data_IF_515887230797
#
_entry.id   IF_515887230797
#
_cell.length_a   1.000
_cell.length_b   1.000
_cell.length_c   1.000
_cell.angle_alpha   90.00
_cell.angle_beta   90.00
_cell.angle_gamma   90.00
#
_symmetry.space_group_name_H-M   'P 1'
#
loop_
_entity.id
_entity.type
_entity.pdbx_description
1 polymer ?
#
# COMPACT_ATOMS: atom_id res chain seq x y z
N UNK A 1 17.02 -8.75 -15.17
CA UNK A 1 17.80 -9.25 -14.20
C UNK A 1 17.63 -8.86 -12.78
N UNK A 2 18.16 -7.13 -12.64
CA UNK A 2 17.48 -6.36 -11.78
C UNK A 2 16.57 -6.09 -11.26
N UNK A 3 15.58 -5.93 -12.03
CA UNK A 3 14.14 -5.85 -11.21
C UNK A 3 13.42 -7.10 -10.68
N UNK A 4 13.98 -8.00 -11.18
CA UNK A 4 13.68 -9.19 -10.00
C UNK A 4 14.33 -9.37 -9.24
N UNK A 5 15.59 -9.05 -8.94
CA UNK A 5 16.56 -9.14 -8.22
C UNK A 5 15.51 -8.41 -6.69
N UNK A 6 15.39 -6.66 -6.90
CA UNK A 6 14.32 -5.91 -6.42
C UNK A 6 13.22 -5.90 -6.19
N UNK A 7 12.69 -7.37 -6.94
CA UNK A 7 11.46 -8.04 -6.38
C UNK A 7 11.76 -8.63 -5.27
N UNK A 8 12.48 -9.36 -5.65
CA UNK A 8 12.81 -10.71 -4.79
C UNK A 8 13.39 -10.05 -2.73
N UNK A 9 13.87 -9.43 -2.77
CA UNK A 9 14.50 -8.56 -2.05
C UNK A 9 13.43 -7.58 -1.24
N UNK A 10 12.43 -7.30 -2.01
CA UNK A 10 11.34 -6.33 -1.27
C UNK A 10 10.29 -7.19 -0.69
N UNK A 11 10.04 -8.73 -1.34
CA UNK A 11 9.50 -9.69 -0.65
C UNK A 11 9.70 -10.37 0.22
N UNK A 12 11.19 -10.30 0.16
CA UNK A 12 11.65 -11.36 1.40
C UNK A 12 11.86 -10.38 2.72
N UNK A 13 11.82 -9.09 2.40
CA UNK A 13 11.79 -7.92 3.40
C UNK A 13 10.33 -7.96 3.85
N UNK A 14 9.30 -7.89 3.59
CA UNK A 14 7.85 -7.98 3.40
C UNK A 14 7.70 -9.21 4.06
N UNK A 15 8.04 -9.95 3.71
CA UNK A 15 7.85 -11.68 4.57
C UNK A 15 8.42 -11.73 5.59
N UNK A 16 10.19 -11.01 5.89
CA UNK A 16 10.74 -10.51 7.17
C UNK A 16 9.54 -9.93 8.23
N UNK A 17 9.39 -8.97 7.75
CA UNK A 17 8.05 -7.67 8.96
C UNK A 17 7.03 -8.66 8.84
N UNK A 18 6.62 -9.11 8.33
CA UNK A 18 5.10 -10.46 8.74
C UNK A 18 5.52 -11.17 9.87
N UNK A 19 6.57 -11.68 9.75
CA UNK A 19 6.63 -12.57 10.35
C UNK A 19 7.40 -12.20 11.69
N UNK A 20 7.98 -10.97 12.03
CA UNK A 20 8.52 -10.05 13.35
C UNK A 20 6.82 -9.71 13.29
N UNK A 21 5.99 -9.52 12.66
CA UNK A 21 4.89 -8.61 12.91
C UNK A 21 3.96 -10.26 13.66
N UNK A 22 3.90 -11.21 13.41
CA UNK A 22 3.16 -12.13 14.18
C UNK A 22 3.44 -12.83 15.03
N UNK A 23 5.07 -12.83 15.17
CA UNK A 23 5.90 -13.46 16.65
C UNK A 23 5.96 -11.96 17.59
N UNK A 24 6.07 -10.51 17.18
CA UNK A 24 6.21 -9.95 18.46
C UNK A 24 5.01 -8.53 18.57
N UNK A 25 4.30 -7.84 17.27
CA UNK A 25 3.08 -7.05 17.48
C UNK A 25 2.04 -7.45 17.18
N UNK A 26 1.95 -8.64 16.84
CA UNK A 26 0.03 -9.21 16.48
C UNK A 26 -0.77 -7.58 16.12
N UNK A 27 -0.38 -6.75 15.70
CA UNK A 27 -0.99 -5.32 14.95
C UNK A 27 -1.51 -6.48 13.47
N UNK A 28 -2.77 -5.31 12.97
CA UNK A 28 -3.73 -5.81 12.09
C UNK A 28 -2.43 -5.64 10.61
N UNK A 29 -2.61 -6.61 9.85
CA UNK A 29 -1.30 -7.36 8.83
C UNK A 29 -1.15 -5.88 7.80
N UNK A 30 -2.15 -4.96 7.57
CA UNK A 30 -2.20 -3.66 7.29
C UNK A 30 -1.33 -2.84 7.71
N UNK A 31 -1.50 -2.75 8.83
CA UNK A 31 -1.25 -1.36 9.56
C UNK A 31 0.54 -2.29 10.10
N UNK A 32 0.73 -2.80 10.33
CA UNK A 32 2.12 -3.49 10.65
C UNK A 32 3.63 -3.11 9.26
N UNK A 33 2.72 -3.43 8.08
CA UNK A 33 3.28 -3.40 6.92
C UNK A 33 4.19 -2.05 6.63
N UNK A 34 2.90 -0.98 6.71
CA UNK A 34 2.91 0.21 6.54
C UNK A 34 4.01 0.78 7.71
N UNK A 35 3.91 0.78 8.84
CA UNK A 35 4.55 0.85 9.81
C UNK A 35 6.39 0.69 9.68
N UNK A 36 6.25 -0.59 9.28
CA UNK A 36 7.46 -0.95 8.83
C UNK A 36 8.12 -0.60 8.27
N UNK A 37 7.45 -0.52 7.28
CA UNK A 37 8.10 0.07 5.40
C UNK A 37 8.62 1.40 5.84
N UNK A 38 7.71 2.37 6.64
CA UNK A 38 7.58 3.76 7.18
C UNK A 38 9.37 3.82 7.85
N UNK A 39 9.33 2.50 8.87
CA UNK A 39 10.63 2.67 9.85
C UNK A 39 11.94 2.25 8.45
N UNK A 40 11.28 1.79 7.65
CA UNK A 40 12.77 1.57 6.91
C UNK A 40 13.26 2.48 6.26
N UNK A 41 12.17 3.02 5.51
CA UNK A 41 12.22 4.54 4.94
C UNK A 41 13.10 5.47 5.55
N UNK A 42 12.88 6.02 7.13
CA UNK A 42 13.29 6.66 8.16
C UNK A 42 14.81 5.93 8.70
N UNK A 43 14.83 4.80 8.32
CA UNK A 43 16.40 4.59 8.63
C UNK A 43 17.29 4.63 7.28
N UNK A 44 16.80 4.40 6.49
CA UNK A 44 17.67 4.89 4.83
C UNK A 44 17.86 6.60 4.70
N UNK A 45 16.78 7.08 5.18
CA UNK A 45 17.13 9.12 5.71
C UNK A 45 17.66 9.15 6.11
N UNK A 46 17.66 8.48 7.36
CA UNK A 46 19.14 8.57 8.44
C UNK A 46 20.37 8.17 8.79
N UNK A 47 20.24 7.29 7.43
CA UNK A 47 21.76 6.13 7.01
C UNK A 47 22.29 6.74 6.37
N UNK A 48 21.96 7.98 5.47
CA UNK A 48 22.70 9.05 4.70
C UNK A 48 23.23 9.97 4.97
N UNK A 49 22.67 10.03 6.67
CA UNK A 49 23.91 11.39 7.40
C UNK A 49 25.04 10.70 7.76
N UNK A 50 25.44 9.48 7.63
CA UNK A 50 26.38 8.67 8.35
C UNK A 50 27.88 8.63 6.67
N UNK A 51 26.62 8.36 5.33
CA UNK A 51 27.14 8.29 4.28
C UNK A 51 26.21 8.66 3.24
N UNK A 52 26.93 10.00 2.62
CA UNK A 52 26.48 11.15 1.92
C UNK A 52 26.28 9.97 0.72
N UNK A 53 24.61 10.08 0.48
CA UNK A 53 24.59 9.60 -1.57
C UNK A 53 23.77 7.83 -1.03
N UNK A 54 23.86 7.54 -0.13
CA UNK A 54 23.09 6.10 0.37
C UNK A 54 21.18 5.95 -0.24
N UNK A 55 21.19 7.09 0.26
CA UNK A 55 19.34 7.45 0.05
C UNK A 55 19.71 7.87 -1.53
N UNK A 56 20.32 8.26 -2.36
CA UNK A 56 20.15 8.31 -3.85
C UNK A 56 20.59 6.99 -4.32
N UNK A 57 21.20 6.62 -4.15
CA UNK A 57 21.86 5.46 -4.80
C UNK A 57 20.54 4.15 -4.39
N UNK A 58 19.90 4.15 -3.67
CA UNK A 58 18.42 2.91 -3.00
C UNK A 58 17.35 3.94 -4.09
N UNK A 59 17.38 5.07 -4.18
CA UNK A 59 16.29 5.81 -4.75
C UNK A 59 16.71 5.21 -6.37
N UNK A 60 17.55 5.41 -7.18
CA UNK A 60 18.34 5.22 -8.17
C UNK A 60 17.03 3.71 -8.32
N UNK A 61 17.80 2.56 -7.14
CA UNK A 61 17.51 1.41 -8.26
C UNK A 61 16.10 1.21 -7.74
N UNK A 62 15.27 2.22 -7.19
CA UNK A 62 14.07 1.51 -6.96
C UNK A 62 13.25 2.58 -7.89
N UNK A 63 14.03 3.68 -8.16
CA UNK A 63 13.46 4.30 -10.38
C UNK A 63 13.03 3.68 -11.10
N UNK A 64 14.23 2.15 -11.16
CA UNK A 64 13.42 0.97 -12.29
C UNK A 64 12.03 0.42 -12.41
N UNK A 65 11.22 0.85 -11.27
CA UNK A 65 10.17 0.29 -11.07
C UNK A 65 9.26 1.57 -11.59
N UNK A 66 8.16 1.73 -12.63
CA UNK A 66 7.32 2.83 -12.24
C UNK A 66 6.05 2.30 -11.35
N UNK A 67 6.57 2.74 -9.71
CA UNK A 67 5.35 2.36 -9.23
C UNK A 67 3.95 2.16 -9.10
N UNK A 68 3.45 3.51 -9.69
CA UNK A 68 2.27 3.68 -10.18
C UNK A 68 1.55 2.89 -11.02
N UNK A 69 2.08 2.53 -12.29
CA UNK A 69 1.59 1.73 -13.42
C UNK A 69 1.77 0.30 -12.56
N UNK A 70 2.26 0.17 -12.10
CA UNK A 70 3.28 -1.21 -11.31
C UNK A 70 1.40 -1.43 -10.32
N UNK A 71 1.22 -0.63 -9.13
CA UNK A 71 0.39 -0.96 -8.64
C UNK A 71 -1.15 -0.53 -8.93
N UNK A 72 -1.04 0.38 -9.56
CA UNK A 72 -2.49 0.96 -10.04
C UNK A 72 -2.88 -0.18 -11.55
N UNK A 73 -2.04 -0.12 -12.21
CA UNK A 73 -2.16 -0.89 -13.56
C UNK A 73 -2.30 -2.64 -13.42
N UNK A 74 -1.24 -3.07 -12.63
CA UNK A 74 -0.97 -4.43 -12.26
C UNK A 74 -2.41 -4.86 -11.26
N UNK A 75 -1.77 -4.53 -9.80
CA UNK A 75 -1.81 -5.15 -8.33
C UNK A 75 -2.81 -4.68 -7.79
N UNK A 76 -3.09 -3.77 -8.16
CA UNK A 76 -5.01 -3.30 -8.03
C UNK A 76 -6.13 -4.45 -8.51
N UNK A 77 -5.54 -4.68 -10.06
CA UNK A 77 -6.45 -6.10 -10.59
C UNK A 77 -6.94 -7.39 -9.71
N UNK A 78 -5.52 -7.54 -9.70
CA UNK A 78 -5.65 -8.65 -8.50
C UNK A 78 -6.09 -8.79 -7.29
N UNK A 79 -6.03 -7.73 -6.55
CA UNK A 79 -6.48 -7.58 -5.51
C UNK A 79 -7.66 -6.97 -5.02
N UNK A 80 -8.44 -6.28 -6.39
CA UNK A 80 -9.73 -6.57 -6.47
C UNK A 80 -10.14 -8.05 -6.99
N UNK A 81 -9.53 -8.57 -8.01
CA UNK A 81 -10.36 -9.71 -8.02
C UNK A 81 -10.40 -11.06 -6.67
N UNK A 82 -9.24 -11.01 -5.78
CA UNK A 82 -9.37 -11.53 -4.89
C UNK A 82 -9.68 -11.46 -3.88
N UNK A 83 -10.36 -10.03 -3.56
CA UNK A 83 -11.54 -9.56 -2.77
C UNK A 83 -12.49 -10.10 -2.86
N UNK A 84 -12.64 -9.92 -4.91
CA UNK A 84 -14.33 -10.45 -5.34
C UNK A 84 -14.58 -11.91 -4.58
N UNK A 85 -13.48 -12.79 -4.85
CA UNK A 85 -13.16 -14.43 -4.55
C UNK A 85 -14.14 -14.38 -3.49
N UNK A 86 -13.79 -13.66 -2.28
CA UNK A 86 -14.25 -13.61 -0.73
C UNK A 86 -15.67 -13.29 -0.54
N UNK A 87 -16.38 -13.09 -1.46
CA UNK A 87 -17.57 -12.35 -1.30
C UNK A 87 -18.48 -13.05 -1.89
N UNK A 88 -19.71 -13.49 -0.73
CA UNK A 88 -20.75 -14.27 -1.08
C UNK A 88 -21.51 -13.90 -1.86
N UNK A 89 -21.89 -13.89 -3.12
CA UNK A 89 -23.06 -13.62 -3.96
C UNK A 89 -24.33 -13.33 -3.54
N UNK A 90 -24.93 -14.38 -2.72
CA UNK A 90 -26.26 -14.39 -2.27
C UNK A 90 -26.62 -13.40 -1.04
N UNK A 91 -25.33 -13.07 -0.11
CA UNK A 91 -25.28 -12.22 0.88
C UNK A 91 -25.64 -10.84 0.32
N UNK A 92 -24.19 -10.76 -0.98
CA UNK A 92 -24.24 -9.37 -2.35
C UNK A 92 -25.69 -8.95 -2.56
N UNK A 93 -25.94 -9.78 -2.87
CA UNK A 93 -27.68 -9.55 -3.37
C UNK A 93 -28.66 -8.70 -3.18
N UNK A 94 -28.62 -9.38 -1.43
CA UNK A 94 -29.69 -8.79 0.16
C UNK A 94 -28.55 -7.06 0.23
N UNK A 95 -27.65 -7.20 0.27
CA UNK A 95 -27.21 -6.12 0.45
C UNK A 95 -26.90 -4.73 -0.86
N UNK A 96 -27.50 -5.30 -2.02
CA UNK A 96 -26.76 -4.83 -3.09
C UNK A 96 -27.29 -3.05 -3.15
N UNK A 97 -28.70 -2.78 -2.56
CA UNK A 97 -29.00 -0.98 -2.77
C UNK A 97 -27.77 -0.62 -1.80
N UNK A 98 -27.82 -0.93 -0.75
CA UNK A 98 -27.36 -0.49 0.33
C UNK A 98 -25.83 0.01 -0.51
N UNK A 99 -24.88 -0.91 -0.38
CA UNK A 99 -23.51 -0.95 -1.17
C UNK A 99 -23.48 -0.18 -2.06
N UNK A 100 -24.22 -0.10 -3.19
CA UNK A 100 -24.39 0.70 -4.34
C UNK A 100 -24.20 2.04 -3.97
N UNK A 101 -25.26 2.51 -2.78
CA UNK A 101 -25.50 3.74 -2.73
C UNK A 101 -24.10 4.05 -1.69
N UNK A 102 -23.97 3.83 -0.58
CA UNK A 102 -22.16 3.67 -0.43
C UNK A 102 -21.25 3.72 -0.98
N UNK A 103 -21.06 2.96 -1.79
CA UNK A 103 -19.92 3.45 -3.19
C UNK A 103 -20.00 4.10 -4.48
N UNK A 104 -21.31 4.90 -4.50
CA UNK A 104 -21.47 6.07 -5.17
C UNK A 104 -21.71 7.10 -4.86
N UNK A 105 -22.78 7.38 -4.02
CA UNK A 105 -23.10 8.48 -3.28
C UNK A 105 -22.20 8.27 -2.10
N UNK A 106 -21.69 7.80 -1.25
CA UNK A 106 -20.77 7.85 -0.09
C UNK A 106 -19.28 7.95 -0.70
N UNK A 107 -18.70 7.54 -1.65
CA UNK A 107 -17.65 8.05 -2.36
C UNK A 107 -17.58 9.30 -2.63
N UNK A 108 -18.44 9.66 -3.36
CA UNK A 108 -18.29 11.08 -4.05
C UNK A 108 -18.37 12.06 -2.49
N UNK A 109 -19.75 12.07 -1.92
CA UNK A 109 -19.35 13.09 -0.57
C UNK A 109 -18.43 12.82 0.11
N UNK A 110 -17.81 11.59 0.11
CA UNK A 110 -16.61 11.93 0.91
C UNK A 110 -15.45 12.75 0.27
N UNK A 111 -15.33 12.25 -1.21
CA UNK A 111 -14.22 12.89 -2.24
C UNK A 111 -14.95 14.78 -2.04
N UNK A 112 -15.87 15.16 -2.20
CA UNK A 112 -16.05 16.32 -1.99
C UNK A 112 -15.65 17.14 -0.72
N UNK A 113 -16.39 16.35 0.31
CA UNK A 113 -15.96 17.11 1.78
C UNK A 113 -14.25 17.03 2.21
N UNK A 114 -13.37 16.07 2.10
CA UNK A 114 -12.50 15.86 2.33
C UNK A 114 -11.35 17.12 1.18
N UNK A 115 -12.24 16.62 0.37
CA UNK A 115 -11.77 17.92 -1.10
C UNK A 115 -11.45 19.37 -0.65
N UNK A 116 -12.97 19.75 -0.46
CA UNK A 116 -13.09 21.09 -0.08
C UNK A 116 -12.38 21.48 1.38
N UNK A 117 -12.38 21.07 2.35
CA UNK A 117 -11.25 20.89 3.66
C UNK A 117 -10.10 21.26 3.08
N UNK A 118 -9.41 20.58 2.17
CA UNK A 118 -8.14 20.26 2.08
C UNK A 118 -8.19 22.00 1.39
N UNK A 119 -9.16 22.21 0.56
CA UNK A 119 -9.19 23.48 -0.66
C UNK A 119 -9.30 24.59 0.16
N UNK A 120 -9.28 24.79 1.72
CA UNK A 120 -9.93 25.85 2.25
C UNK A 120 -8.44 26.02 3.38
N UNK A 121 -7.76 24.96 3.63
CA UNK A 121 -6.64 24.59 4.55
C UNK A 121 -5.27 25.03 3.75
N UNK A 122 -5.29 24.61 2.62
CA UNK A 122 -4.17 24.96 1.70
C UNK A 122 -4.22 26.19 1.24
#
# INVERSE_FOLDING_TARGET
>A
MEVFILFSILITMAAFFSCVNVRLFKLPSGISLMMMGTLVAVTVVLADYFSPGFAAEIKEKLSLIDFSEFLLGILLSFLLFAGSLRVRTPDLKKAAKSIGSFATVGTLLSTFIIGAIFYFLI
#
